data_IF_229488953620
#
_entry.id   IF_229488953620
#
_cell.length_a   1.000
_cell.length_b   1.000
_cell.length_c   1.000
_cell.angle_alpha   90.00
_cell.angle_beta   90.00
_cell.angle_gamma   90.00
#
_symmetry.space_group_name_H-M   'P 1'
#
loop_
_entity.id
_entity.type
_entity.pdbx_description
1 polymer ?
#
# COMPACT_ATOMS: atom_id res chain seq x y z
N UNK A 1 9.27 3.81 0.93
CA UNK A 1 9.27 2.74 0.07
C UNK A 1 10.73 3.19 -0.94
N UNK A 2 11.69 2.37 -1.25
CA UNK A 2 12.18 3.52 -2.38
C UNK A 2 11.51 3.50 -3.53
N UNK A 3 11.61 4.65 -4.33
CA UNK A 3 11.05 4.86 -5.87
C UNK A 3 11.49 4.00 -6.99
N UNK A 4 10.85 3.04 -7.72
CA UNK A 4 10.49 2.36 -8.47
C UNK A 4 10.32 2.29 -10.22
N UNK A 5 10.71 2.09 -11.02
CA UNK A 5 10.24 2.30 -12.43
C UNK A 5 9.81 1.13 -12.90
N UNK A 6 9.91 0.14 -12.23
CA UNK A 6 9.20 -1.34 -13.01
C UNK A 6 8.79 -2.12 -12.01
N UNK A 7 7.16 -2.22 -12.21
CA UNK A 7 6.08 -3.24 -11.44
C UNK A 7 6.05 -4.61 -12.00
N UNK A 8 6.14 -5.66 -11.40
CA UNK A 8 5.86 -6.79 -11.76
C UNK A 8 4.39 -6.91 -10.94
N UNK A 9 3.93 -8.03 -11.29
CA UNK A 9 2.83 -9.12 -10.91
C UNK A 9 2.89 -10.09 -11.41
N UNK A 10 3.50 -11.32 -10.50
CA UNK A 10 3.64 -13.02 -10.77
C UNK A 10 2.32 -13.91 -10.39
N UNK A 11 1.39 -13.64 -10.55
CA UNK A 11 0.22 -14.50 -10.45
C UNK A 11 0.56 -16.03 -10.41
N UNK A 12 -0.18 -16.83 -9.16
CA UNK A 12 0.41 -18.17 -8.74
C UNK A 12 -0.54 -19.19 -8.25
N UNK A 13 -1.55 -18.14 -8.51
CA UNK A 13 -3.05 -19.23 -8.02
C UNK A 13 -4.37 -18.63 -8.71
N UNK A 14 -5.13 -19.25 -9.62
CA UNK A 14 -6.24 -18.95 -9.91
C UNK A 14 -6.57 -20.16 -10.26
N UNK A 15 -7.81 -20.24 -11.58
CA UNK A 15 -8.23 -21.74 -12.05
C UNK A 15 -7.06 -21.84 -12.94
N UNK A 16 -6.29 -23.48 -12.74
CA UNK A 16 -5.53 -24.59 -13.35
C UNK A 16 -4.77 -23.83 -14.96
N UNK A 17 -5.92 -23.66 -15.66
CA UNK A 17 -5.76 -23.52 -16.83
C UNK A 17 -6.22 -22.13 -17.32
N UNK A 18 -6.25 -20.78 -16.05
CA UNK A 18 -6.18 -19.24 -16.70
C UNK A 18 -6.13 -18.16 -15.95
N UNK A 19 -6.22 -17.50 -16.51
CA UNK A 19 -6.10 -16.13 -15.48
C UNK A 19 -7.26 -14.97 -16.58
N UNK A 20 -8.11 -14.47 -15.40
CA UNK A 20 -8.62 -13.01 -16.21
C UNK A 20 -8.46 -11.92 -15.37
N UNK A 21 -7.86 -10.72 -15.63
CA UNK A 21 -7.17 -9.33 -14.94
C UNK A 21 -7.78 -8.39 -15.15
N UNK A 22 -8.55 -7.76 -14.70
CA UNK A 22 -9.14 -6.35 -15.25
C UNK A 22 -8.41 -5.38 -15.57
N UNK A 23 -8.16 -5.02 -14.52
CA UNK A 23 -6.89 -3.49 -14.33
C UNK A 23 -5.58 -4.10 -12.86
N UNK A 24 -4.65 -3.32 -13.31
CA UNK A 24 -3.36 -3.57 -12.48
C UNK A 24 -2.91 -1.46 -12.53
N UNK A 25 -3.20 -1.48 -11.18
CA UNK A 25 -3.25 -0.04 -10.95
C UNK A 25 -2.51 0.25 -9.85
N UNK A 26 -1.67 1.33 -9.60
CA UNK A 26 -0.75 2.06 -8.62
C UNK A 26 -0.51 3.18 -8.47
N UNK A 27 -1.15 3.76 -7.21
CA UNK A 27 -1.80 5.00 -6.81
C UNK A 27 -0.69 5.92 -5.90
N UNK A 28 -0.65 7.01 -5.97
CA UNK A 28 0.02 8.19 -5.41
C UNK A 28 -1.06 9.32 -5.24
N UNK A 29 -1.67 9.95 -4.09
CA UNK A 29 -2.56 11.20 -3.99
C UNK A 29 -3.69 10.69 -5.01
N UNK A 30 -4.38 9.41 -4.55
CA UNK A 30 -5.72 9.02 -5.88
C UNK A 30 -5.66 8.52 -6.97
N UNK A 31 -4.07 9.18 -7.28
CA UNK A 31 -4.27 9.30 -9.12
C UNK A 31 -3.59 8.03 -9.31
N UNK A 32 -4.22 6.77 -10.08
CA UNK A 32 -3.51 6.25 -10.97
C UNK A 32 -2.33 6.49 -11.72
N UNK A 33 -1.08 5.70 -11.74
CA UNK A 33 0.09 5.82 -12.78
C UNK A 33 -0.09 4.99 -13.79
N UNK A 34 -0.51 3.69 -14.24
CA UNK A 34 -0.41 2.70 -14.80
C UNK A 34 -1.34 3.00 -16.17
N UNK A 35 -1.92 4.14 -15.86
CA UNK A 35 -2.91 4.39 -17.37
C UNK A 35 -1.84 4.39 -18.01
N UNK A 36 -2.31 3.50 -19.56
CA UNK A 36 -1.40 4.85 -20.72
C UNK A 36 0.09 3.72 -20.55
N UNK A 37 0.59 3.11 -19.49
CA UNK A 37 1.55 2.90 -19.41
C UNK A 37 2.36 1.48 -20.72
N UNK A 38 3.65 1.25 -20.85
CA UNK A 38 4.08 0.37 -21.52
C UNK A 38 3.64 -1.19 -19.94
N UNK A 39 3.39 -1.71 -20.72
CA UNK A 39 2.88 -3.08 -19.69
C UNK A 39 3.35 -4.96 -20.80
N UNK A 40 3.93 -5.46 -20.87
CA UNK A 40 4.52 -6.83 -21.18
C UNK A 40 3.49 -7.61 -20.16
N UNK A 41 3.38 -9.27 -20.99
CA UNK A 41 3.11 -10.06 -19.65
C UNK A 41 3.78 -11.40 -20.40
N UNK A 42 3.86 -12.55 -19.92
CA UNK A 42 4.17 -14.22 -20.10
C UNK A 42 3.49 -14.42 -21.82
N UNK A 43 2.15 -13.74 -22.04
CA UNK A 43 1.14 -14.21 -22.91
C UNK A 43 0.01 -13.90 -23.00
N UNK A 44 -0.93 -13.82 -24.06
CA UNK A 44 -2.11 -13.58 -23.96
C UNK A 44 -2.81 -14.08 -24.98
N UNK A 45 -4.35 -14.83 -24.95
CA UNK A 45 -4.97 -15.57 -25.39
C UNK A 45 -6.02 -15.32 -26.33
N UNK A 46 -6.79 -14.48 -25.63
CA UNK A 46 -8.18 -13.58 -26.04
C UNK A 46 -7.87 -12.29 -26.38
N UNK A 47 -7.37 -11.79 -24.83
CA UNK A 47 -7.89 -10.45 -24.31
C UNK A 47 -6.43 -10.07 -24.13
N UNK A 48 -5.75 -8.54 -24.79
CA UNK A 48 -4.18 -8.48 -24.95
C UNK A 48 -3.60 -7.59 -23.19
N UNK A 49 -2.50 -7.84 -22.87
CA UNK A 49 -2.32 -7.49 -21.35
C UNK A 49 -2.41 -6.46 -21.81
N UNK A 50 -2.13 -5.05 -22.22
CA UNK A 50 -2.46 -3.91 -22.10
C UNK A 50 -3.70 -3.32 -21.82
N UNK A 51 -4.95 -4.63 -21.88
CA UNK A 51 -5.80 -4.11 -20.64
C UNK A 51 -6.24 -3.46 -19.81
N UNK A 52 -5.06 -4.24 -19.07
CA UNK A 52 -5.09 -3.78 -17.57
C UNK A 52 -4.67 -2.47 -17.27
N UNK A 53 -4.19 -1.43 -18.22
CA UNK A 53 -3.53 -0.51 -17.78
C UNK A 53 -4.57 0.88 -19.07
N UNK A 54 -5.49 0.84 -19.18
CA UNK A 54 -6.11 1.05 -20.48
C UNK A 54 -7.61 1.98 -19.57
N UNK A 55 -7.68 1.87 -18.51
CA UNK A 55 -8.38 2.67 -17.92
C UNK A 55 -10.53 2.22 -18.24
N UNK A 56 -10.62 1.54 -18.69
CA UNK A 56 -11.64 0.72 -19.49
C UNK A 56 -12.17 -0.45 -18.77
N UNK A 57 -13.55 -1.19 -18.46
CA UNK A 57 -14.19 -1.83 -18.48
C UNK A 57 -13.78 -3.64 -19.25
N UNK A 58 -12.26 -3.46 -19.29
CA UNK A 58 -11.46 -4.70 -20.34
C UNK A 58 -11.04 -5.72 -19.42
N UNK A 59 -10.76 -6.70 -19.74
CA UNK A 59 -9.84 -7.87 -18.96
C UNK A 59 -8.53 -7.67 -20.04
N UNK A 60 -7.45 -8.74 -19.55
CA UNK A 60 -6.15 -9.51 -19.90
C UNK A 60 -6.86 -10.77 -19.27
N UNK A 61 -6.54 -11.97 -20.20
CA UNK A 61 -6.76 -13.51 -20.30
C UNK A 61 -5.51 -13.73 -21.16
N UNK A 62 -4.88 -15.01 -20.46
CA UNK A 62 -4.60 -16.21 -21.16
C UNK A 62 -4.86 -17.54 -20.15
N UNK A 63 -4.80 -18.17 -21.30
CA UNK A 63 -5.17 -20.03 -20.81
C UNK A 63 -3.96 -20.77 -20.79
N UNK A 64 -2.87 -20.30 -20.67
CA UNK A 64 -1.62 -21.22 -20.23
C UNK A 64 -1.66 -21.96 -18.36
N UNK A 65 -1.17 -22.48 -18.58
CA UNK A 65 -0.74 -22.90 -16.86
C UNK A 65 0.23 -22.30 -16.18
N UNK A 66 -0.25 -21.94 -15.01
CA UNK A 66 0.39 -20.72 -14.22
C UNK A 66 2.03 -21.55 -14.10
N UNK A 67 3.04 -20.20 -13.57
CA UNK A 67 2.56 -18.98 -13.35
C UNK A 67 2.30 -18.33 -14.58
N UNK A 68 1.50 -16.81 -14.57
CA UNK A 68 1.45 -15.62 -14.99
C UNK A 68 2.12 -14.45 -14.79
N UNK A 69 2.88 -13.81 -15.63
CA UNK A 69 3.17 -12.33 -15.05
C UNK A 69 2.53 -11.15 -15.99
N UNK A 70 2.63 -10.13 -15.60
CA UNK A 70 2.52 -8.54 -16.17
C UNK A 70 3.56 -8.26 -15.31
N UNK A 71 3.93 -6.97 -16.19
CA UNK A 71 5.14 -6.33 -16.04
C UNK A 71 4.86 -4.89 -16.48
N UNK A 72 4.62 -3.79 -15.84
CA UNK A 72 4.68 -2.08 -16.29
C UNK A 72 5.60 -1.59 -15.86
N UNK A 73 6.22 -1.09 -16.93
CA UNK A 73 7.14 0.57 -17.11
C UNK A 73 6.14 1.59 -17.08
N UNK A 74 6.65 2.06 -15.75
CA UNK A 74 5.89 3.59 -15.33
C UNK A 74 6.60 4.77 -15.85
N UNK A 75 7.64 4.62 -16.78
CA UNK A 75 8.37 5.38 -17.24
C UNK A 75 9.45 6.30 -16.63
N UNK A 76 9.22 6.85 -15.33
CA UNK A 76 10.25 6.88 -14.45
C UNK A 76 9.97 6.22 -13.06
N UNK A 77 10.69 6.25 -12.06
CA UNK A 77 10.72 6.01 -10.41
C UNK A 77 9.46 6.50 -9.89
N UNK A 78 8.78 5.52 -9.10
CA UNK A 78 8.16 6.52 -8.24
C UNK A 78 7.98 5.66 -7.07
N UNK A 79 7.02 6.18 -5.86
CA UNK A 79 6.57 5.53 -4.46
C UNK A 79 5.35 5.42 -4.62
N UNK A 80 4.84 4.71 -5.09
CA UNK A 80 2.83 4.49 -4.98
C UNK A 80 2.87 4.02 -3.79
N UNK A 81 1.23 4.61 -3.33
CA UNK A 81 0.94 4.51 -1.21
C UNK A 81 0.38 3.12 -1.35
N UNK A 82 -0.34 2.70 -2.66
CA UNK A 82 -1.06 1.23 -2.74
C UNK A 82 -1.35 0.90 -4.16
N UNK A 83 -1.34 -0.41 -4.29
CA UNK A 83 -1.75 -0.78 -5.86
C UNK A 83 -3.08 -1.93 -5.24
N UNK A 84 -3.62 -1.60 -6.68
CA UNK A 84 -4.64 -2.61 -7.21
C UNK A 84 -4.91 -3.56 -7.84
N UNK A 85 -5.48 -4.68 -7.78
CA UNK A 85 -6.01 -5.67 -8.48
C UNK A 85 -7.13 -5.65 -8.74
N UNK A 86 -7.91 -5.60 -10.24
CA UNK A 86 -9.22 -6.04 -10.59
C UNK A 86 -9.48 -6.90 -11.53
N UNK A 87 -10.46 -7.99 -10.59
CA UNK A 87 -10.50 -9.59 -11.46
C UNK A 87 -10.94 -9.15 -12.85
N UNK A 88 -11.13 -9.91 -13.64
CA UNK A 88 -11.98 -10.10 -15.00
C UNK A 88 -13.53 -10.36 -14.98
N UNK A 89 -14.03 -10.36 -15.58
CA UNK A 89 -15.37 -10.47 -15.41
C UNK A 89 -15.70 -11.89 -15.28
N UNK A 90 -15.70 -12.70 -15.38
CA UNK A 90 -16.01 -14.22 -14.52
C UNK A 90 -14.68 -14.47 -13.76
N UNK A 91 -15.52 -14.42 -11.94
CA UNK A 91 -14.67 -14.45 -11.08
C UNK A 91 -13.71 -15.79 -11.00
N UNK A 92 -14.18 -16.79 -11.11
CA UNK A 92 -13.74 -17.86 -11.16
C UNK A 92 -12.40 -18.15 -11.68
N UNK A 93 -11.79 -17.27 -12.98
CA UNK A 93 -10.79 -17.40 -13.65
C UNK A 93 -9.58 -15.75 -12.74
N UNK A 94 -10.56 -15.20 -12.06
CA UNK A 94 -9.80 -14.13 -11.23
C UNK A 94 -8.20 -14.81 -10.60
N UNK A 95 -7.15 -14.08 -10.92
CA UNK A 95 -5.98 -14.84 -9.76
C UNK A 95 -6.43 -14.94 -8.26
N UNK A 96 -6.30 -16.24 -7.31
CA UNK A 96 -6.17 -16.09 -6.04
C UNK A 96 -5.11 -15.89 -5.43
N UNK A 97 -3.86 -15.88 -6.17
CA UNK A 97 -2.75 -15.72 -5.48
C UNK A 97 -1.55 -14.78 -6.17
N UNK A 98 -0.91 -13.89 -5.48
CA UNK A 98 0.45 -13.26 -6.21
C UNK A 98 1.26 -12.56 -5.35
N UNK A 99 2.59 -12.40 -6.00
CA UNK A 99 3.37 -11.64 -5.61
C UNK A 99 3.75 -10.53 -6.50
N UNK A 100 3.75 -9.55 -5.80
CA UNK A 100 3.98 -7.69 -6.22
C UNK A 100 5.55 -7.79 -5.90
N UNK A 101 6.59 -7.54 -6.77
CA UNK A 101 7.93 -7.05 -6.81
C UNK A 101 8.09 -5.84 -7.86
N UNK A 102 9.19 -4.78 -7.59
CA UNK A 102 9.45 -3.80 -8.14
C UNK A 102 10.98 -3.98 -8.00
N UNK A 103 11.30 -3.02 -9.69
CA UNK A 103 12.64 -2.61 -10.07
C UNK A 103 12.45 -1.99 -10.75
N UNK A 104 14.62 -1.00 -10.24
CA UNK A 104 14.93 -0.07 -11.21
C UNK A 104 15.64 -0.55 -12.39
N UNK A 105 16.16 -1.55 -12.68
CA UNK A 105 16.77 -2.01 -13.70
C UNK A 105 16.33 -3.27 -14.57
N UNK A 106 15.38 -3.65 -14.33
CA UNK A 106 14.28 -4.48 -15.14
C UNK A 106 14.46 -6.00 -15.03
N UNK A 107 15.94 -5.86 -14.06
CA UNK A 107 16.51 -7.39 -14.08
C UNK A 107 16.83 -8.17 -12.31
N UNK A 108 16.78 -7.06 -11.50
CA UNK A 108 17.16 -6.81 -10.53
C UNK A 108 15.60 -6.68 -9.74
N UNK A 109 14.85 -7.60 -8.85
CA UNK A 109 13.51 -7.76 -8.02
C UNK A 109 13.67 -7.29 -6.71
N UNK A 110 13.05 -6.48 -6.36
CA UNK A 110 12.74 -6.53 -4.86
C UNK A 110 11.11 -6.82 -4.52
N UNK A 111 11.08 -8.06 -3.66
CA UNK A 111 9.41 -8.49 -3.26
C UNK A 111 8.97 -7.41 -2.19
N UNK A 112 7.58 -7.03 -2.85
CA UNK A 112 7.25 -5.93 -1.95
C UNK A 112 6.03 -6.31 -1.07
N UNK A 113 5.13 -7.16 -1.77
CA UNK A 113 3.77 -7.73 -1.44
C UNK A 113 3.32 -8.97 -1.58
N UNK A 114 3.26 -10.02 -1.18
CA UNK A 114 2.70 -11.76 -1.08
C UNK A 114 0.70 -11.66 -0.59
N UNK A 115 0.03 -11.78 -1.43
CA UNK A 115 -0.92 -12.35 -1.52
C UNK A 115 -1.58 -13.76 -2.52
N UNK A 116 -1.98 -14.33 -1.18
CA UNK A 116 -2.99 -15.80 -1.23
C UNK A 116 -4.26 -15.69 -0.68
N UNK A 117 -5.04 -17.03 -1.42
CA UNK A 117 -6.48 -17.19 -0.83
C UNK A 117 -7.48 -16.01 -1.47
N UNK A 118 -7.29 -15.38 -2.38
CA UNK A 118 -8.03 -14.06 -2.57
C UNK A 118 -9.21 -14.53 -2.93
N UNK A 119 -10.67 -14.14 -3.09
CA UNK A 119 -11.69 -14.02 -3.49
C UNK A 119 -12.42 -12.93 -4.21
N UNK A 120 -13.05 -13.21 -5.17
CA UNK A 120 -13.81 -12.57 -5.80
C UNK A 120 -15.29 -12.53 -5.72
N UNK A 121 -16.18 -11.29 -4.82
CA UNK A 121 -17.68 -11.56 -5.23
C UNK A 121 -18.27 -11.45 -6.03
N UNK A 122 -17.66 -10.44 -7.18
CA UNK A 122 -18.47 -10.42 -8.87
C UNK A 122 -17.25 -9.93 -9.87
N UNK A 123 -17.83 -10.32 -11.09
CA UNK A 123 -16.67 -9.71 -12.19
C UNK A 123 -16.43 -8.38 -11.91
N UNK A 124 -15.34 -8.16 -12.46
CA UNK A 124 -14.20 -6.73 -12.22
C UNK A 124 -14.50 -5.92 -10.55
N UNK A 125 -14.15 -7.14 -9.64
CA UNK A 125 -14.28 -6.55 -8.64
C UNK A 125 -12.87 -5.89 -8.26
N UNK A 126 -12.70 -4.72 -7.79
CA UNK A 126 -11.43 -4.39 -7.29
C UNK A 126 -11.01 -4.57 -6.00
N UNK A 127 -9.74 -5.17 -5.85
CA UNK A 127 -9.45 -5.43 -4.46
C UNK A 127 -8.19 -4.24 -4.31
N UNK A 128 -8.09 -3.90 -2.98
CA UNK A 128 -6.57 -2.49 -2.96
C UNK A 128 -6.16 -3.28 -1.67
N UNK A 129 -4.71 -2.54 -2.20
CA UNK A 129 -3.69 -3.20 -1.18
C UNK A 129 -2.46 -1.88 -0.89
N UNK A 130 -2.57 -1.53 0.23
CA UNK A 130 -1.03 -1.23 0.74
C UNK A 130 -0.05 -0.95 0.80
N UNK A 131 1.20 -0.49 -0.15
CA UNK A 131 2.18 -0.75 0.13
C UNK A 131 2.94 -0.09 0.74
N UNK A 132 2.48 0.69 1.99
CA UNK A 132 2.72 1.26 3.26
C UNK A 132 3.32 0.48 4.08
N UNK A 133 4.24 0.12 4.99
CA UNK A 133 4.66 -0.75 5.94
C UNK A 133 3.43 -0.46 6.88
N UNK A 134 2.34 -1.43 7.31
CA UNK A 134 1.62 -1.37 8.14
C UNK A 134 2.75 -1.73 9.52
N UNK A 135 2.78 -0.68 10.76
CA UNK A 135 3.34 -1.47 11.85
C UNK A 135 2.54 0.04 13.01
N UNK A 136 2.77 -0.43 14.28
CA UNK A 136 2.25 -0.41 15.06
C UNK A 136 3.38 0.58 15.93
N UNK A 137 3.05 2.11 15.72
CA UNK A 137 3.62 2.68 16.81
C UNK A 137 3.22 2.76 18.45
N UNK A 138 4.21 2.49 19.25
CA UNK A 138 3.70 2.15 20.04
C UNK A 138 4.96 3.00 22.05
N UNK A 139 4.75 3.38 22.83
CA UNK A 139 5.13 3.39 23.54
C UNK A 139 5.04 3.04 25.08
N UNK A 140 5.34 4.08 25.93
CA UNK A 140 5.10 4.12 27.82
C UNK A 140 5.42 5.80 28.00
N UNK A 141 4.57 6.46 28.28
CA UNK A 141 4.64 7.97 28.71
C UNK A 141 4.68 7.95 30.66
N UNK A 142 5.81 8.56 31.41
CA UNK A 142 5.51 8.27 32.28
C UNK A 142 6.47 9.56 33.06
N UNK A 143 5.92 10.42 34.26
CA UNK A 143 6.44 11.64 34.77
C UNK A 143 8.35 11.13 35.22
N UNK A 144 9.03 12.48 35.71
CA UNK A 144 9.93 12.02 35.79
C UNK A 144 10.37 11.38 37.23
N UNK A 145 9.42 10.80 37.42
CA UNK A 145 9.20 9.56 38.94
C UNK A 145 9.35 8.15 37.94
N UNK A 146 8.89 8.01 37.12
CA UNK A 146 8.99 6.66 36.94
C UNK A 146 7.20 6.65 36.72
N UNK A 147 6.15 7.24 37.16
CA UNK A 147 5.23 7.08 37.11
C UNK A 147 4.00 7.26 35.90
N UNK A 148 3.02 6.10 35.62
CA UNK A 148 2.24 6.67 33.97
C UNK A 148 1.40 7.60 34.48
N UNK A 149 1.67 8.41 33.37
CA UNK A 149 0.74 9.52 32.86
C UNK A 149 -0.26 9.32 32.15
N UNK A 150 -1.69 9.75 32.14
CA UNK A 150 -2.19 9.92 30.53
C UNK A 150 -1.95 11.02 30.10
N UNK A 151 -1.72 10.84 28.43
CA UNK A 151 -1.76 12.27 27.94
C UNK A 151 -1.96 12.07 26.90
N UNK A 152 -2.92 12.72 25.94
CA UNK A 152 -3.13 12.88 24.57
C UNK A 152 -2.00 12.51 23.76
N UNK A 153 -1.88 11.28 22.89
CA UNK A 153 -0.75 11.38 22.10
C UNK A 153 -1.34 11.80 20.20
N UNK A 154 -0.27 12.63 19.42
CA UNK A 154 -0.86 12.72 18.22
C UNK A 154 0.48 12.35 17.08
N UNK A 155 0.31 11.86 16.29
CA UNK A 155 1.21 11.92 15.67
C UNK A 155 0.73 12.29 13.90
N UNK A 156 2.23 12.91 13.25
CA UNK A 156 1.95 13.91 12.36
C UNK A 156 2.81 13.17 11.44
N UNK A 157 2.67 13.42 10.12
CA UNK A 157 3.30 13.15 9.02
C UNK A 157 4.63 14.47 9.00
N UNK A 158 5.63 13.55 8.77
CA UNK A 158 7.27 14.97 9.21
C UNK A 158 7.26 15.42 7.87
N UNK A 159 7.04 14.90 6.85
CA UNK A 159 7.31 16.22 5.75
C UNK A 159 5.73 17.01 5.72
N UNK A 160 4.58 16.44 5.93
CA UNK A 160 3.61 17.37 5.58
C UNK A 160 2.77 18.44 6.82
N UNK A 161 3.50 17.64 7.66
CA UNK A 161 2.34 17.91 8.98
C UNK A 161 1.10 17.62 9.20
N UNK A 162 0.69 17.08 8.45
CA UNK A 162 -0.64 16.65 8.55
C UNK A 162 -0.98 15.63 9.46
N UNK A 163 -1.68 15.51 10.31
CA UNK A 163 -2.70 14.37 11.43
C UNK A 163 -2.84 13.13 10.84
N UNK A 164 -1.80 12.08 11.02
CA UNK A 164 -1.58 10.87 11.18
C UNK A 164 -3.07 9.90 12.10
N UNK A 165 -2.74 10.11 13.47
CA UNK A 165 -3.80 10.11 14.40
C UNK A 165 -3.54 9.84 15.41
N UNK A 166 -4.22 10.13 16.48
CA UNK A 166 -4.38 10.09 18.05
C UNK A 166 -4.81 8.90 18.78
N UNK A 167 -4.10 8.86 20.02
CA UNK A 167 -4.38 7.68 20.79
C UNK A 167 -4.16 8.56 22.52
N UNK A 168 -4.42 7.97 23.50
CA UNK A 168 -4.50 8.59 24.90
C UNK A 168 -3.30 7.08 25.63
N UNK A 169 -2.53 7.89 26.03
CA UNK A 169 -1.66 6.67 26.97
C UNK A 169 -2.79 6.23 28.36
N UNK A 170 -2.35 5.32 28.64
CA UNK A 170 -3.42 4.31 30.06
C UNK A 170 -2.73 4.87 31.34
N UNK A 171 -4.12 5.34 32.03
CA UNK A 171 -3.48 5.27 33.53
C UNK A 171 -2.34 4.38 34.27
N UNK A 172 -2.88 3.03 33.92
CA UNK A 172 -2.16 2.04 34.65
C UNK A 172 -0.85 1.77 33.92
N UNK A 173 -0.30 2.02 33.03
CA UNK A 173 1.04 1.51 32.41
C UNK A 173 1.36 3.03 31.95
N UNK A 174 0.50 4.08 31.74
CA UNK A 174 1.21 4.88 30.46
C UNK A 174 1.39 4.46 28.89
N UNK A 175 0.98 3.21 28.78
CA UNK A 175 0.93 2.54 27.41
C UNK A 175 -0.13 3.07 26.74
N UNK A 176 0.62 3.48 25.44
CA UNK A 176 -0.38 3.80 24.01
C UNK A 176 0.01 2.50 23.22
N UNK A 177 -0.59 3.01 22.29
CA UNK A 177 -0.71 2.45 20.94
C UNK A 177 -1.85 2.80 19.69
N UNK A 178 -1.02 3.11 18.40
CA UNK A 178 -1.57 3.67 17.39
C UNK A 178 -1.03 2.62 16.01
N UNK A 179 -2.42 2.13 15.14
CA UNK A 179 -2.27 1.28 14.05
C UNK A 179 -1.76 2.49 12.72
N UNK A 180 -0.40 2.38 12.18
CA UNK A 180 -0.60 3.39 10.89
C UNK A 180 -0.21 2.34 10.09
N UNK A 181 -0.27 3.04 8.84
CA UNK A 181 -0.24 2.25 7.14
C UNK A 181 0.43 3.69 6.17
N UNK A 182 1.79 3.81 7.16
CA UNK A 182 2.68 4.90 5.93
C UNK A 182 3.96 4.08 6.30
N UNK A 183 4.80 4.70 4.91
CA UNK A 183 6.25 4.43 4.99
C UNK A 183 7.16 5.79 5.52
N UNK A 184 6.33 7.06 5.49
CA UNK A 184 7.07 7.90 5.85
C UNK A 184 7.24 8.74 7.14
N UNK A 185 8.27 9.49 7.17
CA UNK A 185 8.96 9.49 8.68
C UNK A 185 7.81 10.53 9.50
N UNK A 186 7.48 10.03 10.64
CA UNK A 186 6.92 10.35 11.31
C UNK A 186 7.35 10.82 12.61
N UNK A 187 6.09 12.17 13.19
CA UNK A 187 6.81 12.66 14.70
C UNK A 187 5.78 12.67 15.35
N UNK A 188 6.05 12.01 16.39
CA UNK A 188 4.90 11.74 17.83
C UNK A 188 5.28 12.31 19.16
N UNK A 189 3.76 13.39 19.40
CA UNK A 189 3.99 14.17 20.19
C UNK A 189 3.07 14.14 20.65
N UNK A 190 3.30 14.19 22.14
CA UNK A 190 2.73 14.37 23.65
C UNK A 190 2.69 15.00 24.32
N UNK A 191 1.74 16.08 24.85
CA UNK A 191 1.91 17.59 25.25
C UNK A 191 0.94 17.83 26.65
N UNK A 192 -0.36 17.35 26.13
CA UNK A 192 -1.44 18.08 27.06
C UNK A 192 -1.39 16.73 27.26
N UNK A 193 -2.30 17.05 29.04
CA UNK A 193 -2.99 15.99 29.72
C UNK A 193 -4.33 16.14 29.11
N UNK A 194 -4.50 14.83 29.46
CA UNK A 194 -5.54 14.18 29.06
C UNK A 194 -7.06 14.82 29.67
N UNK A 195 -6.92 15.39 30.63
CA UNK A 195 -7.90 16.50 31.35
C UNK A 195 -8.36 17.37 30.63
N UNK A 196 -7.77 18.13 29.63
CA UNK A 196 -8.05 19.12 29.09
C UNK A 196 -7.42 20.68 29.31
N UNK A 197 -6.16 20.87 30.67
CA UNK A 197 -5.14 21.79 31.02
C UNK A 197 -4.70 22.10 29.66
N UNK A 198 -5.41 23.41 28.82
CA UNK A 198 -4.98 23.98 27.65
C UNK A 198 -3.45 24.60 27.72
N UNK A 199 -2.19 24.08 27.39
CA UNK A 199 -1.18 24.92 27.27
C UNK A 199 -0.98 25.27 25.82
N UNK A 200 -0.13 26.37 26.21
CA UNK A 200 0.32 26.78 24.56
C UNK A 200 1.38 26.22 24.05
N UNK A 201 1.44 24.91 24.04
CA UNK A 201 3.10 24.07 23.35
C UNK A 201 3.20 24.33 21.70
N UNK A 202 4.48 25.07 22.02
CA UNK A 202 4.92 25.32 20.23
C UNK A 202 5.92 24.32 19.78
N UNK A 203 5.73 23.92 18.77
CA UNK A 203 6.97 22.85 18.04
C UNK A 203 6.85 23.60 16.80
N UNK A 204 7.94 24.28 16.81
CA UNK A 204 8.59 24.49 15.64
C UNK A 204 9.51 23.57 14.93
N UNK A 205 9.44 22.98 13.46
CA UNK A 205 9.86 22.14 13.00
C UNK A 205 11.37 22.82 12.12
N UNK A 206 12.62 22.71 12.38
CA UNK A 206 13.40 23.06 11.34
C UNK A 206 13.95 22.08 9.91
N UNK A 207 13.74 22.60 9.17
CA UNK A 207 13.95 21.54 8.19
C UNK A 207 15.33 22.06 7.71
N UNK A 208 16.14 21.52 7.39
CA UNK A 208 17.53 21.86 6.47
C UNK A 208 17.25 21.83 4.99
N UNK A 209 17.49 22.76 4.20
CA UNK A 209 17.21 23.96 2.63
C UNK A 209 17.75 22.17 2.04
#
# INVERSE_FOLDING_TARGET
MAAFRYWKWDFTGGNNTAIMVGTLGLFIGGVDLCIGKTVTANGATHFPVANVVDNAVSQWQNNQPYPHWAKIDLGAAYEPQYYVVQGGGAPTFCPTAWTLSASNDGTTWVVLDTQTAQTWPSGYYTRTYPLAAARILSGFIKDASGLPLVRTVRIFNRNTGLLVGTATSSAALGAWSLFVVTNDELQVVMLDDALGTLENDQILRVSAA
#
